data_IF_250984855843
#
_entry.id   IF_250984855843
#
_cell.length_a   1.000
_cell.length_b   1.000
_cell.length_c   1.000
_cell.angle_alpha   90.00
_cell.angle_beta   90.00
_cell.angle_gamma   90.00
#
_symmetry.space_group_name_H-M   'P 1'
#
loop_
_entity.id
_entity.type
_entity.pdbx_description
1 polymer ?
#
# COMPACT_ATOMS: atom_id res chain seq x y z
N UNK A 1 -14.95 -21.31 24.32
CA UNK A 1 -13.57 -20.95 24.95
C UNK A 1 -12.61 -20.11 24.43
N UNK A 2 -13.41 -18.42 23.96
CA UNK A 2 -12.23 -17.78 23.00
C UNK A 2 -11.28 -16.99 23.74
N UNK A 3 -10.01 -17.21 23.01
CA UNK A 3 -8.67 -16.98 24.14
C UNK A 3 -9.05 -15.17 23.89
N UNK A 4 -8.88 -14.13 24.15
CA UNK A 4 -8.97 -12.49 24.40
C UNK A 4 -6.97 -12.49 24.30
N UNK A 5 -6.91 -12.47 23.03
CA UNK A 5 -5.77 -11.71 22.72
C UNK A 5 -5.66 -10.38 23.47
N UNK A 6 -5.00 -10.07 24.28
CA UNK A 6 -4.61 -8.73 24.65
C UNK A 6 -3.35 -8.44 23.51
N UNK A 7 -4.03 -7.02 23.03
CA UNK A 7 -3.13 -6.16 22.19
C UNK A 7 -1.49 -5.95 23.20
N UNK A 8 -0.30 -5.55 22.50
CA UNK A 8 0.35 -5.02 23.14
C UNK A 8 0.29 -3.62 23.25
N UNK A 9 0.17 -2.35 24.27
CA UNK A 9 0.35 -1.24 24.32
C UNK A 9 1.43 -0.54 23.80
N UNK A 10 1.49 0.33 22.53
CA UNK A 10 2.14 1.13 21.93
C UNK A 10 3.27 2.20 23.02
N UNK A 11 4.42 2.46 22.73
CA UNK A 11 4.68 3.23 24.02
C UNK A 11 4.55 4.38 23.66
N UNK A 12 3.74 5.83 24.21
CA UNK A 12 3.34 7.33 23.95
C UNK A 12 4.85 7.83 24.61
N UNK A 13 5.41 8.32 23.18
CA UNK A 13 6.56 9.23 23.39
C UNK A 13 6.42 10.31 24.45
N UNK A 14 7.12 10.21 25.62
CA UNK A 14 7.90 11.75 26.10
C UNK A 14 9.05 11.91 25.33
N UNK A 15 8.86 13.28 25.15
CA UNK A 15 10.18 14.31 24.54
C UNK A 15 11.37 13.67 24.74
N UNK A 16 12.45 13.75 23.77
CA UNK A 16 13.71 14.45 24.03
C UNK A 16 13.75 15.57 22.74
N UNK A 17 13.87 16.40 22.76
CA UNK A 17 14.89 17.61 22.57
C UNK A 17 16.29 17.73 21.72
N UNK A 18 16.41 16.77 21.03
CA UNK A 18 17.77 17.00 20.19
C UNK A 18 18.01 17.12 18.81
N UNK A 19 18.74 18.05 18.46
CA UNK A 19 18.69 18.70 16.81
C UNK A 19 19.35 17.35 16.29
N UNK A 20 18.30 17.29 15.60
CA UNK A 20 18.46 16.37 14.25
C UNK A 20 18.46 17.28 12.97
N UNK A 21 19.73 17.04 11.88
CA UNK A 21 20.01 17.39 11.06
C UNK A 21 19.02 16.61 10.17
N UNK A 22 18.07 17.66 9.51
CA UNK A 22 16.88 16.81 8.32
C UNK A 22 17.34 15.46 7.54
N UNK A 23 17.63 14.27 7.56
CA UNK A 23 17.54 13.04 6.72
C UNK A 23 16.07 13.09 6.54
N UNK A 24 15.85 13.52 5.16
CA UNK A 24 14.11 13.74 4.95
C UNK A 24 13.02 13.13 5.06
N UNK A 25 13.37 12.07 6.22
CA UNK A 25 11.66 11.17 6.61
C UNK A 25 10.85 12.26 6.79
N UNK A 26 10.27 12.07 5.47
CA UNK A 26 8.72 12.78 5.92
C UNK A 26 8.21 12.60 7.28
N UNK A 27 7.55 13.34 7.92
CA UNK A 27 6.30 12.75 8.87
C UNK A 27 5.50 12.38 8.31
N UNK A 28 5.20 11.21 8.53
CA UNK A 28 3.68 11.04 8.23
C UNK A 28 3.05 11.00 9.30
N UNK A 29 1.79 12.05 8.77
CA UNK A 29 1.00 12.23 10.10
C UNK A 29 -0.47 10.94 10.19
N UNK A 30 -0.26 10.93 11.42
CA UNK A 30 -1.01 9.24 11.13
C UNK A 30 -1.88 9.72 12.50
N UNK A 31 -3.16 9.02 12.09
CA UNK A 31 -4.11 9.12 13.13
C UNK A 31 -4.43 7.97 13.62
N UNK A 32 -5.26 8.28 14.93
CA UNK A 32 -5.33 6.78 15.44
C UNK A 32 -7.18 6.50 14.60
N UNK A 33 -6.62 4.92 14.39
CA UNK A 33 -8.03 4.63 14.41
C UNK A 33 -8.77 3.88 14.91
N UNK A 34 -10.16 4.75 14.92
CA UNK A 34 -11.22 3.99 15.91
C UNK A 34 -11.51 2.54 15.83
N UNK A 35 -12.33 2.11 16.85
CA UNK A 35 -12.78 0.71 16.88
C UNK A 35 -13.71 0.26 15.33
N UNK A 36 -14.71 1.36 15.65
CA UNK A 36 -15.99 1.51 14.07
C UNK A 36 -15.44 1.72 12.84
N UNK A 37 -14.04 2.11 12.86
CA UNK A 37 -13.18 2.51 11.30
C UNK A 37 -13.55 0.85 10.51
N UNK A 38 -13.30 -0.26 11.29
CA UNK A 38 -12.80 -1.37 10.92
C UNK A 38 -14.61 -1.92 10.00
N UNK A 39 -15.62 -2.14 10.20
CA UNK A 39 -16.44 -2.73 9.87
C UNK A 39 -17.43 -1.65 8.91
N UNK A 40 -16.81 -0.18 9.02
CA UNK A 40 -17.01 0.98 7.61
C UNK A 40 -16.67 0.38 6.62
N UNK A 41 -14.94 0.17 7.13
CA UNK A 41 -14.07 -0.23 5.84
C UNK A 41 -14.19 -1.33 4.94
N UNK A 42 -14.69 -2.56 6.10
CA UNK A 42 -14.83 -3.62 5.31
C UNK A 42 -16.57 -3.78 4.86
N UNK A 43 -17.38 -2.88 4.85
CA UNK A 43 -18.87 -2.41 4.45
C UNK A 43 -18.19 -1.65 2.90
N UNK A 44 -17.49 -0.46 3.17
CA UNK A 44 -17.15 0.40 1.84
C UNK A 44 -16.29 -1.12 1.05
N UNK A 45 -15.49 -1.69 1.03
CA UNK A 45 -15.04 -2.88 0.30
C UNK A 45 -16.12 -3.26 -0.73
N UNK A 46 -17.28 -4.18 0.17
CA UNK A 46 -18.33 -4.67 -0.28
C UNK A 46 -18.87 -3.92 -1.46
N UNK A 47 -19.38 -2.74 -0.91
CA UNK A 47 -19.78 -1.56 -1.67
C UNK A 47 -18.85 -1.25 -2.90
N UNK A 48 -18.02 -1.32 -2.97
CA UNK A 48 -16.67 -0.91 -4.38
C UNK A 48 -16.91 -2.28 -5.24
N UNK A 49 -17.15 -3.45 -4.32
CA UNK A 49 -16.44 -4.53 -5.18
C UNK A 49 -17.81 -4.82 -5.70
N UNK A 50 -19.10 -4.31 -5.35
CA UNK A 50 -20.50 -4.94 -6.51
C UNK A 50 -20.31 -3.91 -7.69
N UNK A 51 -19.78 -3.38 -7.48
CA UNK A 51 -19.90 -1.86 -8.92
C UNK A 51 -19.10 -2.77 -9.90
N UNK A 52 -18.54 -3.69 -9.86
CA UNK A 52 -17.94 -4.70 -11.24
C UNK A 52 -18.51 -5.98 -10.76
N UNK A 53 -18.61 -6.14 -12.39
CA UNK A 53 -19.13 -7.71 -12.72
C UNK A 53 -17.89 -8.90 -12.14
N UNK A 54 -18.24 -9.60 -11.34
CA UNK A 54 -17.43 -10.60 -10.79
C UNK A 54 -16.35 -9.92 -10.00
N UNK A 55 -16.19 -8.43 -9.44
CA UNK A 55 -15.98 -7.88 -8.36
C UNK A 55 -14.60 -7.07 -8.69
N UNK A 56 -14.03 -6.79 -7.49
CA UNK A 56 -12.50 -5.75 -8.04
C UNK A 56 -11.24 -6.73 -7.95
N UNK A 57 -10.96 -7.31 -8.76
CA UNK A 57 -9.96 -8.20 -8.77
C UNK A 57 -8.30 -7.90 -8.50
N UNK A 58 -8.09 -6.38 -8.55
CA UNK A 58 -7.12 -5.63 -8.56
C UNK A 58 -6.76 -5.08 -7.35
N UNK A 59 -7.09 -5.08 -6.34
CA UNK A 59 -6.91 -4.33 -5.08
C UNK A 59 -5.32 -3.82 -5.01
N UNK A 60 -4.93 -2.38 -4.92
CA UNK A 60 -3.84 -2.37 -4.33
C UNK A 60 -3.30 -2.21 -3.18
N UNK A 61 -4.09 -2.13 -2.11
CA UNK A 61 -3.49 -1.98 -0.55
C UNK A 61 -5.08 -1.70 -0.35
N UNK A 62 -5.19 -2.64 0.91
CA UNK A 62 -6.59 -3.15 1.24
C UNK A 62 -6.70 -2.93 2.48
N UNK A 63 -5.60 -2.63 3.33
CA UNK A 63 -5.22 -3.11 4.63
C UNK A 63 -5.31 -1.95 5.01
N UNK A 64 -6.11 -1.40 6.47
CA UNK A 64 -6.44 -0.20 7.12
C UNK A 64 -5.18 -0.28 8.45
N UNK A 65 -4.69 -1.02 8.11
CA UNK A 65 -3.64 -0.85 9.66
C UNK A 65 -2.38 -0.24 9.00
N UNK A 66 -1.87 1.43 9.75
CA UNK A 66 -0.81 1.91 9.41
C UNK A 66 0.61 0.98 9.06
N UNK A 67 1.43 1.18 7.88
CA UNK A 67 1.47 2.93 7.80
C UNK A 67 0.92 3.48 6.21
N UNK A 68 -0.15 3.04 6.17
CA UNK A 68 -0.92 3.19 5.34
C UNK A 68 -1.61 4.34 4.81
N UNK A 69 -1.43 4.96 3.94
CA UNK A 69 -1.97 6.79 3.34
C UNK A 69 -3.24 6.61 3.13
N UNK A 70 -3.50 5.32 2.06
CA UNK A 70 -5.31 5.47 1.77
C UNK A 70 -5.84 3.89 2.96
N UNK A 71 -7.26 4.31 2.23
CA UNK A 71 -7.97 2.98 3.35
C UNK A 71 -7.83 1.82 2.45
N UNK A 72 -8.45 2.33 1.15
CA UNK A 72 -9.26 1.19 0.53
C UNK A 72 -8.15 1.97 -1.38
N UNK A 73 -7.41 0.81 -2.29
CA UNK A 73 -7.10 0.86 -3.31
C UNK A 73 -7.28 0.09 -4.37
N UNK A 74 -7.46 0.74 -5.53
CA UNK A 74 -7.81 -0.45 -6.47
C UNK A 74 -7.39 0.19 -7.91
N UNK A 75 -7.42 -1.08 -8.76
CA UNK A 75 -7.00 -0.73 -10.46
C UNK A 75 -8.33 -1.31 -11.51
N UNK A 76 -8.48 -1.20 -11.98
CA UNK A 76 -9.54 -1.09 -13.13
C UNK A 76 -9.15 -0.18 -14.83
N UNK A 77 -8.93 -1.40 -15.16
CA UNK A 77 -8.37 -1.32 -16.34
C UNK A 77 -7.13 -0.73 -16.26
N UNK A 78 -6.85 0.01 -16.93
CA UNK A 78 -5.29 1.35 -16.69
C UNK A 78 -5.31 1.83 -16.05
N UNK A 79 -6.33 2.46 -15.18
CA UNK A 79 -6.53 3.44 -14.06
C UNK A 79 -6.44 2.73 -12.41
N UNK A 80 -5.96 3.94 -11.81
CA UNK A 80 -5.74 3.78 -10.69
C UNK A 80 -6.61 4.71 -9.69
N UNK A 81 -7.19 4.17 -8.60
CA UNK A 81 -7.81 4.46 -7.61
C UNK A 81 -7.95 4.54 -5.98
N UNK A 82 -6.84 5.49 -5.66
CA UNK A 82 -6.69 5.68 -3.95
C UNK A 82 -8.27 6.10 -3.28
N UNK A 83 -8.63 5.53 -2.77
CA UNK A 83 -9.75 5.47 -2.20
C UNK A 83 -9.13 5.89 -0.15
N UNK A 84 -9.58 7.04 -0.32
CA UNK A 84 -10.20 7.03 1.72
C UNK A 84 -11.60 7.11 1.62
N UNK A 85 -11.57 6.36 3.18
CA UNK A 85 -13.15 6.65 3.44
C UNK A 85 -13.51 7.31 4.96
N UNK A 86 -14.34 8.17 4.20
CA UNK A 86 -14.92 8.91 5.47
C UNK A 86 -16.09 8.50 5.94
N UNK A 87 -16.19 8.50 7.42
CA UNK A 87 -17.70 9.04 7.70
C UNK A 87 -18.65 10.16 8.07
N UNK A 88 -19.48 10.28 7.46
CA UNK A 88 -20.37 11.18 7.36
C UNK A 88 -20.61 12.05 8.58
N UNK A 89 -20.67 11.42 9.54
CA UNK A 89 -20.90 11.34 11.19
C UNK A 89 -19.58 11.79 11.35
N UNK A 90 -18.60 11.38 11.40
CA UNK A 90 -17.12 11.91 11.72
C UNK A 90 -16.96 10.56 12.75
N UNK A 91 -17.31 9.63 13.54
CA UNK A 91 -17.39 9.42 14.56
C UNK A 91 -16.67 7.62 14.25
N UNK A 92 -16.30 7.53 12.94
CA UNK A 92 -15.31 6.49 12.55
C UNK A 92 -14.43 7.02 11.62
N UNK A 93 -13.18 7.18 12.23
CA UNK A 93 -11.87 7.56 11.44
C UNK A 93 -11.01 6.36 11.59
N UNK A 94 -10.12 6.64 10.06
CA UNK A 94 -9.28 5.76 9.36
C UNK A 94 -7.73 5.79 9.99
N UNK A 95 -7.20 4.98 9.61
CA UNK A 95 -5.57 6.00 9.38
C UNK A 95 -4.87 6.76 8.10
N UNK A 96 -4.21 7.67 8.18
CA UNK A 96 -3.57 7.96 6.83
C UNK A 96 -4.02 9.51 7.04
N UNK A 97 -3.58 10.47 6.22
CA UNK A 97 -4.92 11.44 5.70
C UNK A 97 -4.91 12.06 4.28
N UNK A 98 -6.00 12.51 4.36
CA UNK A 98 -6.23 13.38 2.90
C UNK A 98 -4.76 13.52 1.98
N UNK A 99 -3.94 15.23 2.50
CA UNK A 99 -2.79 15.17 2.01
C UNK A 99 -1.90 13.71 1.80
N UNK A 100 -1.92 12.78 2.50
CA UNK A 100 -0.97 11.90 1.97
C UNK A 100 -1.73 10.87 0.83
N UNK A 101 -2.95 10.47 0.83
CA UNK A 101 -3.89 10.04 -0.13
C UNK A 101 -3.42 10.58 -1.61
N UNK A 102 -3.29 12.41 -1.51
CA UNK A 102 -3.30 12.95 -2.65
C UNK A 102 -1.78 12.57 -3.39
N UNK A 103 -0.75 12.42 -2.28
CA UNK A 103 0.43 12.71 -2.84
C UNK A 103 0.77 10.98 -3.52
N UNK A 104 -0.14 9.72 -2.84
CA UNK A 104 -0.09 8.30 -3.28
C UNK A 104 -0.64 8.73 -4.41
N UNK A 105 -1.53 9.14 -4.53
CA UNK A 105 -2.13 9.27 -5.99
C UNK A 105 -1.98 9.99 -7.15
N UNK A 106 -0.96 10.68 -6.44
CA UNK A 106 -0.18 11.95 -8.06
C UNK A 106 1.06 11.12 -8.09
N UNK A 107 1.94 10.21 -7.46
CA UNK A 107 3.24 9.82 -7.58
C UNK A 107 2.90 8.80 -8.40
N UNK A 108 1.84 8.13 -8.40
CA UNK A 108 1.22 6.89 -9.17
C UNK A 108 0.33 7.32 -10.26
N UNK A 109 0.47 8.51 -10.10
CA UNK A 109 -0.71 9.03 -11.94
C UNK A 109 -2.28 8.35 -11.59
N UNK A 110 -2.60 8.31 -10.64
CA UNK A 110 -3.81 7.82 -9.96
C UNK A 110 -5.21 8.86 -9.49
N UNK A 111 -6.19 8.29 -9.64
CA UNK A 111 -7.50 9.31 -9.04
C UNK A 111 -7.29 9.40 -7.59
N UNK A 112 -6.93 10.30 -6.83
CA UNK A 112 -7.54 10.59 -5.11
C UNK A 112 -9.32 10.60 -4.98
N UNK A 113 -9.62 9.78 -4.55
CA UNK A 113 -10.89 9.65 -4.05
C UNK A 113 -11.50 9.47 -2.51
N UNK A 114 -12.61 9.75 -2.80
CA UNK A 114 -13.12 9.56 -1.03
C UNK A 114 -14.24 9.18 -1.41
N UNK A 115 -14.42 7.93 -0.57
CA UNK A 115 -16.02 7.36 -0.05
C UNK A 115 -16.59 7.72 1.20
N UNK A 116 -17.60 8.36 1.23
CA UNK A 116 -18.55 9.12 2.40
C UNK A 116 -19.36 7.26 2.65
N UNK A 117 -19.14 6.83 3.66
CA UNK A 117 -20.18 6.18 4.32
C UNK A 117 -21.06 6.73 5.46
N UNK A 118 -21.99 5.82 5.80
CA UNK A 118 -22.79 6.10 6.70
C UNK A 118 -23.66 5.18 7.35
N UNK A 119 -23.64 5.31 9.18
CA UNK A 119 -24.41 4.07 9.67
C UNK A 119 -25.96 4.21 9.39
N UNK A 120 -26.91 3.21 9.01
CA UNK A 120 -27.97 3.44 8.91
C UNK A 120 -28.61 3.57 10.19
N UNK A 121 -29.68 4.13 10.36
CA UNK A 121 -30.26 4.75 11.53
C UNK A 121 -31.38 3.27 12.64
N UNK A 122 -31.10 2.57 11.72
CA UNK A 122 -32.06 0.93 11.76
C UNK A 122 -30.69 -0.09 11.62
N UNK A 123 -30.45 -0.96 12.28
CA UNK A 123 -29.73 -1.54 12.08
C UNK A 123 -27.92 -1.41 12.20
N UNK A 124 -27.89 -0.48 12.31
CA UNK A 124 -26.43 -0.35 12.78
C UNK A 124 -25.60 -0.26 11.42
N UNK A 125 -25.97 -1.17 10.12
CA UNK A 125 -25.00 -1.34 9.14
C UNK A 125 -24.23 -0.21 8.52
N UNK A 126 -23.36 0.15 7.60
CA UNK A 126 -22.93 0.66 7.20
C UNK A 126 -22.98 0.68 5.45
N UNK A 127 -23.69 1.82 5.29
CA UNK A 127 -23.85 1.69 3.33
C UNK A 127 -23.01 3.10 2.96
N UNK A 128 -22.50 3.41 1.85
CA UNK A 128 -22.42 4.27 0.43
C UNK A 128 -22.99 5.41 1.10
N UNK A 129 -23.20 6.53 1.32
CA UNK A 129 -23.95 7.78 1.24
C UNK A 129 -24.70 8.26 -0.09
N UNK A 130 -23.76 7.93 -0.85
CA UNK A 130 -24.16 8.05 -2.59
C UNK A 130 -24.50 6.98 -3.19
N UNK A 131 -25.34 6.87 -4.16
CA UNK A 131 -25.56 5.88 -5.26
C UNK A 131 -24.76 5.31 -5.85
N UNK A 132 -24.37 4.43 -7.12
CA UNK A 132 -23.52 3.98 -7.82
C UNK A 132 -22.27 3.49 -6.99
N UNK A 133 -21.44 4.00 -7.57
CA UNK A 133 -19.50 3.97 -6.56
C UNK A 133 -19.66 4.81 -5.69
N UNK A 134 -20.64 5.54 -5.39
CA UNK A 134 -20.15 6.57 -4.41
C UNK A 134 -18.96 7.26 -3.86
N UNK A 135 -18.35 7.10 -5.37
CA UNK A 135 -16.99 7.58 -4.66
C UNK A 135 -17.05 9.81 -5.28
N UNK A 136 -16.79 10.60 -4.61
CA UNK A 136 -16.16 11.54 -4.89
C UNK A 136 -14.54 12.04 -5.26
N UNK A 137 -14.12 12.49 -6.35
CA UNK A 137 -12.74 13.69 -6.40
C UNK A 137 -12.25 13.94 -4.88
N UNK A 138 -10.96 13.57 -4.29
CA UNK A 138 -10.99 14.03 -3.09
C UNK A 138 -10.37 15.91 -3.14
N UNK A 139 -10.41 16.33 -4.16
CA UNK A 139 -10.32 17.65 -4.18
C UNK A 139 -11.29 18.47 -4.46
N UNK A 140 -11.89 17.92 -5.38
CA UNK A 140 -13.64 18.70 -6.27
C UNK A 140 -14.37 18.24 -4.87
N UNK A 141 -14.43 17.33 -4.81
CA UNK A 141 -15.82 16.83 -3.91
C UNK A 141 -16.99 16.42 -5.16
N UNK A 142 -16.41 16.44 -6.14
CA UNK A 142 -17.31 16.18 -7.70
C UNK A 142 -17.63 14.34 -7.50
N UNK A 143 -18.96 13.71 -7.42
CA UNK A 143 -19.02 12.33 -8.05
C UNK A 143 -18.04 11.84 -9.15
N UNK A 144 -17.18 10.79 -8.74
CA UNK A 144 -16.42 9.83 -10.30
C UNK A 144 -16.62 8.77 -10.13
N UNK A 145 -17.15 8.35 -11.75
CA UNK A 145 -17.54 6.84 -12.12
C UNK A 145 -16.27 6.56 -12.65
N UNK A 146 -15.53 5.56 -12.49
CA UNK A 146 -14.41 4.83 -12.44
C UNK A 146 -14.15 4.02 -13.88
N UNK A 147 -15.43 4.00 -14.34
CA UNK A 147 -15.81 2.93 -15.54
C UNK A 147 -15.39 3.93 -17.08
N UNK A 148 -16.16 5.15 -17.31
CA UNK A 148 -15.72 5.86 -18.13
C UNK A 148 -14.22 6.75 -18.12
N UNK A 149 -13.63 6.67 -17.08
CA UNK A 149 -12.34 6.47 -17.22
C UNK A 149 -11.39 5.51 -17.58
N UNK A 150 -11.87 4.54 -17.78
CA UNK A 150 -11.04 3.43 -18.87
C UNK A 150 -10.86 3.57 -19.79
N UNK A 151 -9.75 3.79 -20.20
CA UNK A 151 -9.69 3.90 -21.85
C UNK A 151 -8.50 2.74 -22.77
N UNK A 152 -8.20 2.99 -23.92
CA UNK A 152 -7.69 1.72 -24.70
C UNK A 152 -5.95 2.30 -24.56
N UNK A 153 -5.79 3.37 -24.00
CA UNK A 153 -4.23 3.99 -23.97
C UNK A 153 -3.21 3.31 -22.87
N UNK A 154 -2.40 3.12 -23.38
CA UNK A 154 -0.91 2.45 -22.74
C UNK A 154 -0.72 3.30 -21.68
N UNK A 155 -0.80 3.16 -20.56
CA UNK A 155 -0.24 3.71 -19.42
C UNK A 155 0.85 3.34 -18.62
N UNK A 156 2.19 4.12 -18.79
CA UNK A 156 3.76 3.11 -17.79
C UNK A 156 3.28 3.26 -17.13
N UNK A 157 3.75 2.21 -16.28
CA UNK A 157 3.55 2.55 -14.72
C UNK A 157 4.93 3.46 -14.03
N UNK A 158 4.49 4.36 -13.09
CA UNK A 158 5.32 4.73 -12.49
C UNK A 158 6.46 3.71 -11.78
N UNK A 159 7.73 4.60 -11.21
CA UNK A 159 8.79 4.21 -10.39
C UNK A 159 8.09 3.76 -9.09
N UNK A 160 7.18 4.52 -8.55
CA UNK A 160 6.40 4.12 -7.23
C UNK A 160 5.40 2.74 -7.44
N UNK A 161 4.66 2.62 -8.80
CA UNK A 161 3.61 1.25 -8.87
C UNK A 161 5.02 0.07 -9.07
N UNK A 162 5.91 0.41 -9.61
CA UNK A 162 6.37 -0.96 -9.94
C UNK A 162 7.30 -1.23 -8.60
N UNK A 163 7.75 -0.49 -7.76
CA UNK A 163 8.10 -0.27 -6.24
C UNK A 163 7.02 -1.16 -5.10
N UNK A 164 5.71 -0.90 -5.36
CA UNK A 164 4.49 -0.96 -4.87
C UNK A 164 4.01 -2.62 -5.09
N UNK A 165 4.38 -3.00 -6.71
CA UNK A 165 4.79 -4.16 -6.83
C UNK A 165 5.27 -5.00 -6.88
N UNK A 166 6.70 -4.55 -6.41
CA UNK A 166 7.48 -5.58 -5.56
C UNK A 166 7.65 -5.94 -4.06
N UNK A 167 7.18 -4.94 -3.36
CA UNK A 167 7.11 -5.06 -1.80
C UNK A 167 5.43 -6.42 -2.10
N UNK A 168 4.50 -6.49 -2.91
CA UNK A 168 3.93 -7.19 -2.97
C UNK A 168 4.27 -8.68 -3.06
N UNK A 169 5.02 -8.71 -3.93
CA UNK A 169 6.26 -10.08 -4.67
C UNK A 169 6.42 -10.43 -2.95
N UNK A 170 7.16 -10.10 -2.26
CA UNK A 170 7.86 -10.42 -1.21
C UNK A 170 6.83 -10.31 -0.14
N UNK A 171 6.12 -9.78 0.04
CA UNK A 171 4.95 -10.08 1.29
C UNK A 171 4.30 -11.33 0.48
N UNK A 172 3.90 -11.78 -0.51
CA UNK A 172 3.14 -12.95 -0.84
C UNK A 172 4.00 -13.79 -0.30
N UNK A 173 5.15 -14.18 -1.01
CA UNK A 173 6.46 -14.96 -0.38
C UNK A 173 6.48 -15.28 1.02
N UNK A 174 6.39 -14.25 2.15
CA UNK A 174 6.51 -14.55 3.11
C UNK A 174 5.30 -15.01 3.73
N UNK A 175 4.05 -14.58 3.24
CA UNK A 175 3.21 -15.24 3.83
C UNK A 175 3.26 -16.95 2.99
N UNK A 176 3.30 -17.21 2.03
CA UNK A 176 3.63 -18.52 1.68
C UNK A 176 4.74 -19.45 1.65
N UNK A 177 5.71 -18.70 2.79
CA UNK A 177 6.52 -19.55 3.68
C UNK A 177 5.93 -19.38 4.93
N UNK A 178 4.81 -19.33 5.30
CA UNK A 178 4.06 -19.16 6.70
C UNK A 178 4.66 -18.22 7.57
N UNK A 179 5.04 -17.00 7.14
CA UNK A 179 5.82 -15.83 8.20
C UNK A 179 4.27 -14.98 8.53
N UNK A 180 4.25 -14.89 9.93
CA UNK A 180 3.18 -13.63 9.97
C UNK A 180 3.80 -12.24 10.00
N UNK A 181 2.64 -11.95 8.81
CA UNK A 181 3.33 -10.19 8.40
C UNK A 181 2.29 -9.09 9.65
N UNK A 182 3.54 -8.29 9.90
CA UNK A 182 3.26 -7.31 11.05
C UNK A 182 2.72 -5.75 10.48
N UNK A 183 3.53 -5.48 9.40
CA UNK A 183 3.32 -4.66 8.54
C UNK A 183 3.99 -4.72 6.89
N UNK A 184 3.10 -3.77 6.01
CA UNK A 184 4.26 -3.40 4.62
C UNK A 184 3.52 -1.88 4.09
N UNK A 185 4.60 -1.64 3.37
CA UNK A 185 3.88 -0.35 2.73
C UNK A 185 5.10 -0.30 1.56
N UNK A 186 4.09 0.12 0.37
CA UNK A 186 5.17 0.30 -0.93
C UNK A 186 5.56 1.61 -1.54
N UNK A 187 5.46 2.33 -0.80
CA UNK A 187 5.98 3.74 -0.44
C UNK A 187 7.96 3.42 -0.81
N UNK A 188 8.47 4.12 -1.95
CA UNK A 188 10.10 3.88 -2.19
C UNK A 188 10.62 4.90 -1.38
N UNK A 189 10.28 5.86 -0.74
CA UNK A 189 10.74 6.46 0.06
C UNK A 189 10.91 6.36 1.69
N UNK A 190 10.58 4.83 1.98
CA UNK A 190 10.14 4.47 3.23
C UNK A 190 11.08 3.59 3.56
N UNK A 191 11.69 3.26 4.09
CA UNK A 191 12.65 1.92 4.93
C UNK A 191 12.10 1.72 6.54
N UNK A 192 11.99 0.36 7.11
CA UNK A 192 11.76 -0.85 5.84
C UNK A 192 10.62 -0.88 5.23
N UNK A 193 10.71 -1.67 3.76
CA UNK A 193 9.31 -2.10 3.25
C UNK A 193 8.43 -2.78 4.18
N UNK A 194 9.36 -3.69 4.80
CA UNK A 194 8.03 -4.85 5.29
C UNK A 194 8.77 -5.76 6.44
N UNK A 195 7.37 -5.24 7.69
CA UNK A 195 8.17 -5.98 9.24
C UNK A 195 7.40 -7.59 9.15
N UNK A 196 7.90 -8.17 9.69
CA UNK A 196 7.33 -9.82 10.00
C UNK A 196 7.80 -10.58 10.81
N UNK A 197 7.13 -11.63 11.39
CA UNK A 197 7.88 -12.35 12.67
C UNK A 197 8.34 -13.32 12.24
N UNK A 198 9.29 -13.22 12.38
CA UNK A 198 10.63 -14.61 11.54
C UNK A 198 10.42 -15.64 12.70
N UNK A 199 11.20 -17.17 12.12
CA UNK A 199 11.15 -18.24 12.63
C UNK A 199 11.67 -18.64 13.94
N UNK A 200 12.44 -17.21 15.00
CA UNK A 200 12.68 -17.07 15.82
C UNK A 200 11.61 -16.76 17.08
N UNK A 201 10.24 -16.44 16.38
CA UNK A 201 9.30 -15.61 16.75
C UNK A 201 9.54 -14.26 17.14
N UNK A 202 10.48 -13.55 16.81
CA UNK A 202 10.95 -12.42 16.62
C UNK A 202 10.47 -11.91 15.32
N UNK A 203 10.37 -9.79 15.63
CA UNK A 203 10.06 -9.42 14.45
C UNK A 203 11.44 -9.10 13.37
N UNK A 204 10.89 -9.36 12.31
CA UNK A 204 12.57 -8.96 11.29
C UNK A 204 12.03 -8.34 10.24
N UNK A 205 12.61 -7.49 9.90
CA UNK A 205 12.38 -6.24 8.58
C UNK A 205 13.29 -6.87 7.16
N UNK A 206 12.18 -6.39 6.55
CA UNK A 206 12.55 -6.16 4.70
C UNK A 206 13.27 -4.90 4.15
N UNK A 207 14.25 -4.71 3.42
CA UNK A 207 14.18 -3.52 2.61
C UNK A 207 13.80 -4.62 1.32
N UNK A 208 12.73 -3.65 0.37
CA UNK A 208 12.91 -4.26 -0.91
C UNK A 208 13.38 -2.90 -2.04
N UNK A 209 13.75 -3.26 -3.14
CA UNK A 209 13.96 -2.80 -3.85
C UNK A 209 13.83 -3.10 -5.42
N UNK A 210 13.46 -2.48 -6.40
CA UNK A 210 12.91 -3.09 -7.83
C UNK A 210 14.23 -2.65 -8.87
N UNK A 211 14.24 -3.46 -9.31
CA UNK A 211 14.98 -2.98 -10.41
C UNK A 211 13.90 -3.57 -11.83
N UNK A 212 14.55 -2.63 -12.86
CA UNK A 212 14.03 -2.69 -14.41
C UNK A 212 15.31 -3.13 -15.65
N UNK A 213 14.72 -3.68 -15.96
CA UNK A 213 16.05 -4.19 -17.93
C UNK A 213 16.47 -2.69 -18.02
N UNK A 214 17.85 -2.85 -18.29
CA UNK A 214 18.43 -3.96 -18.07
C UNK A 214 18.97 -4.76 -16.95
N UNK A 215 18.99 -3.87 -15.87
CA UNK A 215 19.40 -4.59 -14.64
C UNK A 215 18.41 -5.72 -13.84
N UNK A 216 18.93 -7.07 -13.54
CA UNK A 216 18.71 -7.70 -13.47
C UNK A 216 18.60 -7.94 -11.59
N UNK A 217 19.02 -7.28 -11.07
CA UNK A 217 19.07 -6.77 -9.07
C UNK A 217 19.00 -5.79 -9.07
N UNK A 218 18.49 -5.57 -8.29
CA UNK A 218 18.70 -4.05 -7.99
C UNK A 218 19.50 -4.11 -6.54
N UNK A 219 20.49 -3.15 -6.83
CA UNK A 219 21.63 -2.95 -5.22
C UNK A 219 20.58 -2.31 -4.24
N UNK A 220 21.40 -3.20 -2.78
CA UNK A 220 21.07 -2.78 -1.61
C UNK A 220 21.18 -1.53 -1.34
N UNK A 221 20.49 -0.76 -0.93
CA UNK A 221 20.43 0.82 -0.58
C UNK A 221 21.71 1.07 0.16
N UNK A 222 22.63 2.57 -0.22
CA UNK A 222 23.77 2.81 0.39
C UNK A 222 23.63 2.80 1.64
N UNK A 223 22.45 3.72 1.92
CA UNK A 223 22.17 3.83 3.58
C UNK A 223 22.06 2.40 4.59
N UNK A 224 21.89 1.62 3.78
CA UNK A 224 21.72 0.09 4.83
C UNK A 224 22.08 0.45 6.57
N UNK A 225 23.28 0.60 7.07
CA UNK A 225 23.76 1.16 7.90
C UNK A 225 22.64 1.93 8.98
N UNK A 226 22.35 2.73 8.65
CA UNK A 226 20.86 3.92 8.84
C UNK A 226 19.66 3.35 9.00
N UNK A 227 19.01 2.54 8.07
CA UNK A 227 18.29 1.56 8.05
C UNK A 227 18.30 0.94 9.17
N UNK A 228 19.31 0.07 9.51
CA UNK A 228 19.28 -0.96 10.75
C UNK A 228 19.46 -0.30 11.96
N UNK A 229 20.17 0.98 11.90
CA UNK A 229 20.20 1.84 13.14
C UNK A 229 18.62 1.95 13.64
N UNK A 230 17.96 2.84 12.91
CA UNK A 230 16.89 3.03 12.66
C UNK A 230 15.36 1.72 13.47
N UNK A 231 15.93 0.58 12.89
CA UNK A 231 14.99 -0.49 13.46
C UNK A 231 15.46 -1.40 14.80
N UNK A 232 16.59 -0.80 14.99
CA UNK A 232 17.29 -1.88 16.43
C UNK A 232 16.45 -1.75 17.05
N UNK A 233 15.45 -0.93 17.39
CA UNK A 233 15.01 -0.81 18.83
C UNK A 233 13.78 -2.01 18.75
N UNK A 234 13.65 -2.33 17.54
CA UNK A 234 12.32 -3.32 17.89
C UNK A 234 13.20 -4.51 16.79
N UNK A 235 14.32 -4.78 16.47
CA UNK A 235 14.94 -5.76 16.01
C UNK A 235 16.20 -5.43 15.17
N UNK A 236 17.29 -6.06 15.06
CA UNK A 236 18.22 -6.29 15.02
C UNK A 236 18.84 -7.06 13.15
N UNK A 237 17.80 -8.00 13.06
CA UNK A 237 17.44 -8.71 11.78
C UNK A 237 16.86 -8.15 11.06
N UNK A 238 17.69 -7.89 9.40
CA UNK A 238 17.17 -7.45 8.67
C UNK A 238 17.61 -8.00 7.26
N UNK A 239 16.88 -8.07 5.92
CA UNK A 239 16.49 -8.81 5.26
C UNK A 239 16.99 -7.62 3.78
N UNK A 240 17.41 -8.19 3.14
CA UNK A 240 17.38 -6.93 1.67
C UNK A 240 16.30 -8.15 0.56
N UNK A 241 15.75 -7.80 -0.09
CA UNK A 241 15.02 -8.56 -1.32
C UNK A 241 15.01 -7.54 -2.72
N UNK A 242 16.10 -8.04 -3.51
CA UNK A 242 15.69 -7.20 -5.16
C UNK A 242 14.86 -8.45 -5.66
N UNK A 243 14.04 -7.10 -6.32
CA UNK A 243 12.78 -8.20 -7.42
C UNK A 243 13.33 -7.15 -8.70
N UNK A 244 13.22 -8.45 -9.78
CA UNK A 244 13.33 -7.66 -11.00
C UNK A 244 12.41 -7.82 -11.87
N UNK A 245 11.75 -6.49 -12.69
CA UNK A 245 10.48 -6.75 -13.46
C UNK A 245 10.44 -6.39 -14.94
N UNK A 246 10.15 -6.99 -15.91
CA UNK A 246 10.38 -6.61 -16.96
C UNK A 246 8.69 -6.93 -17.55
N UNK A 247 8.90 -6.33 -18.95
CA UNK A 247 7.59 -6.81 -19.85
C UNK A 247 7.05 -8.06 -20.00
N UNK A 248 6.33 -8.74 -20.48
CA UNK A 248 6.43 -10.45 -20.88
C UNK A 248 7.00 -10.01 -22.41
N UNK A 249 6.59 -9.16 -22.89
CA UNK A 249 7.68 -9.06 -24.16
C UNK A 249 8.90 -8.91 -24.13
N UNK A 250 9.80 -8.90 -23.27
CA UNK A 250 11.25 -8.91 -22.89
C UNK A 250 11.67 -10.09 -22.18
N UNK A 251 12.57 -10.58 -22.51
CA UNK A 251 13.13 -11.91 -21.43
C UNK A 251 13.52 -11.11 -21.44
N UNK A 252 14.24 -11.69 -19.31
CA UNK A 252 15.23 -11.10 -19.08
C UNK A 252 16.79 -11.43 -19.25
N UNK A 253 17.05 -12.21 -20.45
CA UNK A 253 18.49 -12.95 -21.12
C UNK A 253 18.72 -11.74 -22.24
N UNK A 254 17.93 -11.19 -22.84
CA UNK A 254 17.91 -9.87 -23.61
C UNK A 254 19.09 -8.96 -23.61
N UNK A 255 20.01 -9.09 -24.19
CA UNK A 255 21.05 -7.83 -23.29
C UNK A 255 21.41 -6.31 -24.63
N UNK A 256 20.46 -6.86 -25.97
CA UNK A 256 20.75 -6.04 -26.77
C UNK A 256 19.40 -5.44 -27.21
N UNK A 257 18.52 -5.68 -26.76
CA UNK A 257 17.10 -4.25 -26.66
C UNK A 257 16.81 -3.55 -25.92
N UNK A 258 16.46 -2.18 -26.70
CA UNK A 258 15.94 -1.22 -25.28
C UNK A 258 14.95 -1.70 -25.10
N UNK A 259 14.71 -1.23 -23.58
CA UNK A 259 13.78 -1.68 -22.51
C UNK A 259 12.05 -0.90 -23.10
N UNK A 260 11.37 -2.56 -22.60
CA UNK A 260 10.18 -2.38 -23.54
C UNK A 260 9.65 -1.18 -21.93
N UNK A 261 8.95 -0.63 -22.29
CA UNK A 261 8.11 0.20 -20.71
C UNK A 261 7.42 -1.40 -20.14
N UNK A 262 6.64 -0.84 -19.04
CA UNK A 262 5.70 -1.83 -17.79
C UNK A 262 4.50 -0.70 -18.16
N UNK A 263 3.76 -1.62 -18.81
CA UNK A 263 2.13 -1.02 -19.11
C UNK A 263 1.17 -1.76 -17.98
N UNK A 264 0.12 -0.71 -17.47
CA UNK A 264 -0.44 -0.97 -16.71
C UNK A 264 -1.67 -1.91 -17.29
N UNK A 265 -1.72 -3.18 -16.37
CA UNK A 265 -2.84 -4.24 -17.22
C UNK A 265 -2.31 -5.06 -18.04
N UNK A 266 -0.79 -4.99 -18.32
CA UNK A 266 -0.10 -5.83 -19.41
C UNK A 266 0.75 -6.74 -18.09
N UNK A 267 0.92 -7.87 -18.77
CA UNK A 267 1.52 -9.17 -18.40
C UNK A 267 3.09 -8.85 -18.35
N UNK A 268 3.36 -8.96 -17.14
CA UNK A 268 5.11 -8.76 -16.80
C UNK A 268 5.78 -10.14 -16.08
N UNK A 269 7.16 -10.27 -16.60
CA UNK A 269 7.86 -11.47 -15.96
C UNK A 269 8.40 -10.97 -14.93
N UNK A 270 8.63 -11.76 -13.45
CA UNK A 270 9.04 -11.05 -12.34
C UNK A 270 10.37 -12.03 -11.67
N UNK A 271 11.38 -11.79 -11.77
CA UNK A 271 12.60 -12.61 -10.63
C UNK A 271 12.61 -12.11 -9.31
N UNK A 272 12.47 -12.98 -8.85
CA UNK A 272 12.54 -12.82 -6.80
C UNK A 272 13.27 -14.17 -6.17
N UNK A 273 14.42 -14.02 -6.09
CA UNK A 273 15.73 -15.09 -5.75
C UNK A 273 15.57 -15.54 -4.20
N UNK A 274 14.43 -15.15 -3.30
CA UNK A 274 14.66 -15.13 -1.88
C UNK A 274 15.17 -13.81 -1.43
N UNK A 275 15.20 -13.61 -0.06
CA UNK A 275 15.82 -12.85 1.05
C UNK A 275 17.03 -13.18 1.68
N UNK A 276 18.11 -11.93 1.27
CA UNK A 276 19.31 -12.13 1.38
C UNK A 276 19.65 -11.57 3.19
#
# INVERSE_FOLDING_TARGET
MMAKLSMPSVPTEHGCRGSRKDLGMRNIEMHEMTEAFFPCWKAAGIHLSKQVDGGIQSWLRAHPYPPFLEHLSFRLGNQLFFVRIEDVDGKAQGPGTLRGLAAAARDANGHACILPMKKKLFGGSWVADMPGWGLLNAETRKPINPVPLVTEKKIEMTPWEVHDMAVQVVRDYLQKEGFELMSWQGNPEVDPSIWFVGKTRRPEWVVVRSAKFPASNADRPTNWAAIADGCARLSTTGHFASVAVVSVNQPFASSEEAPVPLWRGHGMHVRFDGLE
#
